data_IF_420764795041
#
_entry.id   IF_420764795041
#
_cell.length_a   1.000
_cell.length_b   1.000
_cell.length_c   1.000
_cell.angle_alpha   90.00
_cell.angle_beta   90.00
_cell.angle_gamma   90.00
#
_symmetry.space_group_name_H-M   'P 1'
#
loop_
_entity.id
_entity.type
_entity.pdbx_description
1 polymer ?
#
# COMPACT_ATOMS: atom_id res chain seq x y z
N UNK A 1 -44.35 -34.12 63.06
CA UNK A 1 -44.40 -34.03 61.35
C UNK A 1 -44.56 -32.71 60.65
N UNK A 2 -45.21 -32.11 60.96
CA UNK A 2 -45.51 -30.82 60.01
C UNK A 2 -44.13 -30.14 60.19
N UNK A 3 -43.60 -29.99 60.95
CA UNK A 3 -42.04 -29.30 61.24
C UNK A 3 -40.78 -29.88 60.28
N UNK A 4 -40.85 -30.75 60.36
CA UNK A 4 -39.81 -31.66 59.63
C UNK A 4 -39.91 -31.73 58.03
N UNK A 5 -41.44 -31.87 57.32
CA UNK A 5 -41.51 -31.36 55.93
C UNK A 5 -41.40 -29.94 55.54
N UNK A 6 -41.51 -28.97 56.77
CA UNK A 6 -40.81 -27.44 55.84
C UNK A 6 -39.34 -27.23 55.78
N UNK A 7 -38.69 -27.69 56.86
CA UNK A 7 -37.69 -27.29 56.48
C UNK A 7 -37.22 -28.21 55.36
N UNK A 8 -37.40 -29.29 54.93
CA UNK A 8 -37.09 -30.37 53.96
C UNK A 8 -37.44 -29.39 52.81
N UNK A 9 -38.49 -28.75 52.74
CA UNK A 9 -38.79 -28.18 51.36
C UNK A 9 -38.04 -26.65 51.63
N UNK A 10 -37.77 -26.05 52.62
CA UNK A 10 -37.20 -24.53 52.88
C UNK A 10 -35.45 -25.05 52.08
N UNK A 11 -34.81 -26.19 52.49
CA UNK A 11 -33.57 -26.54 52.10
C UNK A 11 -33.22 -26.60 50.62
N UNK A 12 -34.40 -27.44 49.96
CA UNK A 12 -34.72 -27.58 47.98
C UNK A 12 -34.88 -26.67 48.11
N UNK A 13 -35.54 -25.89 48.04
CA UNK A 13 -35.51 -24.33 47.47
C UNK A 13 -34.32 -23.52 47.64
N UNK A 14 -33.58 -23.15 48.86
CA UNK A 14 -32.13 -22.69 49.02
C UNK A 14 -31.51 -23.52 47.95
N UNK A 15 -31.58 -24.66 47.86
CA UNK A 15 -30.37 -25.31 46.86
C UNK A 15 -30.63 -25.11 45.34
N UNK A 16 -32.22 -25.44 45.07
CA UNK A 16 -32.58 -24.57 43.75
C UNK A 16 -32.07 -23.41 43.17
N UNK A 17 -32.12 -21.83 44.43
CA UNK A 17 -31.83 -20.73 43.92
C UNK A 17 -30.38 -20.76 43.90
N UNK A 18 -29.75 -21.17 44.65
CA UNK A 18 -27.85 -21.38 44.54
C UNK A 18 -27.65 -22.07 43.10
N UNK A 19 -28.28 -23.03 42.88
CA UNK A 19 -27.78 -23.55 41.59
C UNK A 19 -28.03 -22.75 40.66
N UNK A 20 -29.27 -22.21 40.62
CA UNK A 20 -29.39 -20.99 39.57
C UNK A 20 -28.89 -20.27 39.24
N UNK A 21 -28.69 -18.98 40.41
CA UNK A 21 -27.57 -18.27 40.82
C UNK A 21 -26.00 -18.57 40.72
N UNK A 22 -25.43 -19.54 40.57
CA UNK A 22 -24.82 -20.39 40.36
C UNK A 22 -24.22 -20.45 37.92
N UNK A 23 -25.17 -21.06 37.99
CA UNK A 23 -25.26 -21.31 36.73
C UNK A 23 -25.52 -19.75 36.00
N UNK A 24 -26.34 -18.77 36.48
CA UNK A 24 -26.29 -17.13 35.55
C UNK A 24 -24.93 -16.77 36.34
N UNK A 25 -24.58 -17.03 37.10
CA UNK A 25 -23.16 -16.54 37.11
C UNK A 25 -22.13 -16.94 36.25
N UNK A 26 -21.60 -18.25 36.14
CA UNK A 26 -20.97 -19.07 34.90
C UNK A 26 -21.14 -18.55 32.84
N UNK A 27 -22.59 -18.04 33.12
CA UNK A 27 -23.41 -17.89 32.17
C UNK A 27 -22.69 -15.88 31.92
N UNK A 28 -23.06 -15.47 32.87
CA UNK A 28 -22.19 -13.86 32.82
C UNK A 28 -20.89 -13.91 32.25
N UNK A 29 -20.16 -15.03 33.17
CA UNK A 29 -18.86 -14.94 32.96
C UNK A 29 -18.05 -15.22 31.33
N UNK A 30 -18.99 -16.21 31.13
CA UNK A 30 -18.57 -16.56 29.26
C UNK A 30 -19.38 -15.65 28.61
N UNK A 31 -20.20 -15.10 28.79
CA UNK A 31 -20.64 -14.06 28.04
C UNK A 31 -19.67 -12.56 27.74
N UNK A 32 -19.36 -12.67 29.58
CA UNK A 32 -17.93 -11.34 29.17
C UNK A 32 -17.00 -11.74 28.73
N UNK A 33 -16.69 -12.91 28.10
CA UNK A 33 -15.17 -13.49 27.80
C UNK A 33 -15.71 -13.56 26.29
N UNK A 34 -16.52 -13.87 26.25
CA UNK A 34 -17.20 -13.89 24.44
C UNK A 34 -17.13 -12.34 24.34
N UNK A 35 -17.45 -11.39 25.28
CA UNK A 35 -17.57 -9.96 24.74
C UNK A 35 -16.39 -9.28 24.40
N UNK A 36 -15.17 -9.59 25.36
CA UNK A 36 -13.38 -9.35 25.53
C UNK A 36 -13.29 -10.01 24.04
N UNK A 37 -13.58 -11.36 23.54
CA UNK A 37 -13.24 -12.31 22.44
C UNK A 37 -13.79 -10.83 21.00
N UNK A 38 -15.23 -11.00 21.30
CA UNK A 38 -15.90 -9.81 20.29
C UNK A 38 -15.30 -8.86 19.79
N UNK A 39 -14.84 -8.09 21.26
CA UNK A 39 -14.10 -6.64 21.23
C UNK A 39 -12.89 -6.72 20.71
N UNK A 40 -11.99 -7.41 21.07
CA UNK A 40 -10.94 -7.89 20.52
C UNK A 40 -10.61 -8.04 18.69
N UNK A 41 -11.86 -8.99 18.49
CA UNK A 41 -11.94 -8.92 16.72
C UNK A 41 -12.73 -7.70 16.35
N UNK A 42 -13.16 -6.73 16.90
CA UNK A 42 -13.80 -5.66 16.39
C UNK A 42 -12.63 -4.82 16.35
N UNK A 43 -11.52 -4.70 17.51
CA UNK A 43 -10.58 -4.06 17.28
C UNK A 43 -9.25 -4.43 16.34
N UNK A 44 -9.19 -5.53 15.82
CA UNK A 44 -8.44 -5.69 15.07
C UNK A 44 -9.11 -4.92 13.90
N UNK A 45 -10.13 -5.73 13.38
CA UNK A 45 -10.99 -5.04 12.23
C UNK A 45 -11.32 -3.31 12.01
N UNK A 46 -10.97 -2.50 13.39
CA UNK A 46 -11.02 -1.14 13.07
C UNK A 46 -9.73 -0.47 13.30
N UNK A 47 -8.55 -1.34 13.72
CA UNK A 47 -7.40 -0.72 12.95
C UNK A 47 -7.27 -0.21 11.89
N UNK A 48 -7.92 0.44 11.27
CA UNK A 48 -7.16 1.11 10.14
C UNK A 48 -5.12 1.61 9.96
N UNK A 49 -4.66 0.53 9.49
CA UNK A 49 -3.47 0.50 9.65
C UNK A 49 -3.46 1.72 8.35
N UNK A 50 -2.64 2.96 8.38
CA UNK A 50 -1.85 3.45 7.74
C UNK A 50 -1.54 2.68 6.50
N UNK A 51 -1.62 2.83 5.37
CA UNK A 51 -0.84 1.87 4.21
C UNK A 51 0.35 2.43 3.95
N UNK A 52 1.57 2.22 3.71
CA UNK A 52 2.42 2.64 3.12
C UNK A 52 3.17 1.04 2.00
N UNK A 53 2.26 0.48 2.69
CA UNK A 53 2.62 -0.94 1.63
C UNK A 53 1.48 -1.60 0.50
N UNK A 54 2.29 -2.22 -0.66
CA UNK A 54 1.72 -2.94 -1.56
C UNK A 54 0.91 -3.61 -0.87
N UNK A 55 -0.52 -4.02 -1.49
CA UNK A 55 -1.28 -4.64 -1.24
C UNK A 55 -1.69 -5.86 -1.98
N UNK A 56 -2.35 -6.70 -1.68
CA UNK A 56 -3.07 -8.38 -2.66
C UNK A 56 -4.33 -7.61 -3.23
N UNK A 57 -4.68 -8.46 -3.93
CA UNK A 57 -5.45 -8.85 -4.91
C UNK A 57 -6.87 -7.57 -4.55
N UNK A 58 -7.49 -8.00 -3.52
CA UNK A 58 -8.42 -7.16 -2.68
C UNK A 58 -8.49 -6.04 -2.49
N UNK A 59 -6.79 -5.19 -1.85
CA UNK A 59 -7.18 -4.75 -1.21
C UNK A 59 -6.71 -4.87 0.49
N UNK A 60 -6.72 -5.93 0.74
CA UNK A 60 -7.15 -6.07 2.07
C UNK A 60 -5.87 -6.61 2.94
N UNK A 61 -4.96 -6.76 2.48
CA UNK A 61 -3.85 -7.51 2.94
C UNK A 61 -2.69 -6.85 2.54
N UNK A 62 -1.76 -6.50 3.33
CA UNK A 62 -0.18 -6.00 2.56
C UNK A 62 0.18 -6.94 2.05
N UNK A 63 0.95 -7.08 1.02
CA UNK A 63 2.04 -7.60 -0.03
C UNK A 63 3.57 -6.83 -0.26
N UNK A 64 4.14 -8.28 -0.22
CA UNK A 64 5.85 -7.96 -0.55
C UNK A 64 5.88 -7.22 -1.50
N UNK A 65 4.87 -7.47 -3.00
CA UNK A 65 5.13 -6.79 -4.05
C UNK A 65 3.73 -7.31 -4.92
N UNK A 66 2.95 -6.49 -5.95
CA UNK A 66 1.81 -6.62 -6.52
C UNK A 66 2.45 -6.27 -8.25
N UNK A 67 1.97 -6.92 -8.80
CA UNK A 67 2.28 -6.03 -10.46
C UNK A 67 0.22 -6.21 -11.53
N UNK A 68 0.23 -5.55 -11.75
CA UNK A 68 -1.43 -5.27 -12.29
C UNK A 68 -0.97 -4.86 -13.75
N UNK A 69 -1.73 -6.27 -14.59
CA UNK A 69 -1.46 -5.97 -16.00
C UNK A 69 -3.11 -5.26 -16.85
N UNK A 70 -3.56 -4.32 -16.95
CA UNK A 70 -5.01 -3.82 -17.71
C UNK A 70 -4.57 -4.06 -19.10
N UNK A 71 -5.44 -4.83 -19.76
CA UNK A 71 -5.64 -4.81 -21.28
C UNK A 71 -6.53 -3.58 -22.01
N UNK A 72 -6.37 -3.28 -22.65
CA UNK A 72 -6.96 -2.07 -23.97
C UNK A 72 -8.73 -2.73 -23.87
N UNK A 73 -9.33 -1.81 -23.01
CA UNK A 73 -10.96 -1.82 -23.19
C UNK A 73 -11.39 -2.55 -21.75
N UNK A 74 -10.59 -3.01 -21.05
CA UNK A 74 -11.03 -3.91 -19.67
C UNK A 74 -11.03 -2.94 -18.93
N UNK A 75 -12.31 -3.01 -17.67
CA UNK A 75 -12.27 -1.72 -16.55
C UNK A 75 -11.18 -2.60 -15.42
N UNK A 76 -11.30 -3.46 -15.64
CA UNK A 76 -10.20 -4.79 -14.34
C UNK A 76 -9.03 -5.16 -15.40
N UNK A 77 -8.38 -5.50 -14.79
CA UNK A 77 -6.84 -5.76 -14.67
C UNK A 77 -7.11 -7.92 -14.76
N UNK A 78 -5.42 -8.17 -15.24
CA UNK A 78 -5.05 -9.52 -14.11
C UNK A 78 -3.43 -8.90 -13.00
N UNK A 79 -3.81 -9.76 -12.18
CA UNK A 79 -2.87 -9.29 -11.47
C UNK A 79 -1.78 -10.75 -10.62
N UNK A 80 -1.16 -10.28 -10.45
CA UNK A 80 -0.10 -11.62 -9.66
C UNK A 80 0.84 -10.81 -8.30
N UNK A 81 0.59 -11.49 -7.73
CA UNK A 81 0.75 -11.13 -6.33
C UNK A 81 2.26 -11.57 -5.28
N UNK A 82 2.72 -11.49 -4.26
CA UNK A 82 3.74 -12.03 -3.69
C UNK A 82 3.27 -13.11 -3.37
N UNK A 83 1.82 -13.63 -2.49
CA UNK A 83 1.61 -14.41 -1.86
C UNK A 83 0.71 -15.67 -2.64
N UNK A 84 0.84 -14.79 -4.11
CA UNK A 84 0.06 -16.16 -5.06
C UNK A 84 1.04 -16.03 -6.72
N UNK A 85 2.29 -15.73 -6.44
CA UNK A 85 3.58 -15.70 -7.44
C UNK A 85 3.03 -16.78 -8.53
N UNK A 86 2.17 -17.82 -7.91
CA UNK A 86 1.85 -18.94 -9.46
C UNK A 86 1.58 -18.94 -10.44
N UNK A 87 0.40 -17.93 -10.74
CA UNK A 87 -0.30 -17.77 -11.68
C UNK A 87 -0.79 -16.57 -11.40
N UNK A 88 -1.07 -15.45 -13.03
CA UNK A 88 -2.23 -14.55 -13.11
C UNK A 88 -3.31 -14.76 -12.89
N UNK A 89 -3.81 -13.94 -11.66
CA UNK A 89 -5.53 -14.01 -11.56
C UNK A 89 -6.17 -13.17 -11.68
N UNK A 90 -7.94 -12.95 -12.00
CA UNK A 90 -8.40 -11.81 -12.08
C UNK A 90 -8.33 -10.38 -11.34
N UNK A 91 -8.01 -9.62 -11.55
CA UNK A 91 -8.39 -8.68 -10.71
C UNK A 91 -9.75 -8.07 -10.00
N UNK A 92 -9.93 -7.78 -8.93
CA UNK A 92 -11.30 -8.02 -7.67
C UNK A 92 -12.10 -6.85 -8.12
N UNK A 93 -12.16 -5.62 -8.61
CA UNK A 93 -13.01 -4.46 -9.02
C UNK A 93 -12.27 -3.66 -9.66
N UNK A 94 -13.16 -3.01 -10.73
CA UNK A 94 -12.97 -1.81 -11.96
C UNK A 94 -11.79 -1.07 -11.46
N UNK A 95 -10.58 -0.66 -12.42
CA UNK A 95 -9.49 0.38 -11.44
C UNK A 95 -10.74 2.18 -11.10
N UNK A 96 -11.64 2.30 -11.56
CA UNK A 96 -12.63 3.19 -11.65
C UNK A 96 -13.25 3.23 -9.97
N UNK A 97 -13.15 2.25 -9.41
CA UNK A 97 -13.38 1.94 -8.02
C UNK A 97 -12.74 2.83 -7.04
N UNK A 98 -12.65 3.60 -6.01
CA UNK A 98 -11.83 3.89 -5.20
C UNK A 98 -11.70 3.13 -4.25
N UNK A 99 -11.72 1.94 -4.37
CA UNK A 99 -11.56 0.61 -3.72
C UNK A 99 -11.68 -0.57 -3.83
N UNK A 100 -11.56 -1.98 -3.11
CA UNK A 100 -12.13 -3.31 -3.93
C UNK A 100 -10.81 -3.62 -4.63
N UNK A 101 -9.71 -3.15 -4.96
CA UNK A 101 -8.23 -3.17 -5.26
C UNK A 101 -7.19 -2.90 -5.22
N UNK A 102 -5.78 -3.10 -5.48
CA UNK A 102 -4.65 -3.63 -5.13
C UNK A 102 -4.02 -2.05 -4.91
N UNK A 103 -4.27 -1.34 -5.98
CA UNK A 103 -3.62 -0.26 -6.16
C UNK A 103 -4.28 0.95 -5.91
N UNK A 104 -5.68 1.11 -6.04
CA UNK A 104 -6.73 2.01 -5.11
C UNK A 104 -6.15 2.13 -3.45
N UNK A 105 -6.04 0.65 -3.06
CA UNK A 105 -5.77 0.79 -1.52
C UNK A 105 -4.17 1.08 -1.23
N UNK A 106 -3.67 1.05 -2.20
CA UNK A 106 -1.97 1.16 -1.88
C UNK A 106 -1.99 3.16 -1.83
N UNK A 107 -3.05 3.27 -2.55
CA UNK A 107 -3.34 4.85 -2.42
C UNK A 107 -4.20 5.91 -1.99
N UNK A 108 -5.16 4.78 -1.42
CA UNK A 108 -5.48 5.28 0.03
C UNK A 108 -5.62 6.21 0.57
N UNK A 109 -4.10 6.37 0.98
CA UNK A 109 -3.59 7.35 2.33
C UNK A 109 -3.16 8.70 1.90
N UNK A 110 -2.40 8.74 0.04
CA UNK A 110 -1.68 9.55 -0.36
C UNK A 110 -3.26 10.57 -0.69
N UNK A 111 -4.37 9.94 -0.39
CA UNK A 111 -5.52 10.59 -1.05
C UNK A 111 -6.56 11.03 0.21
N UNK A 112 -6.46 10.53 0.88
CA UNK A 112 -6.90 11.00 2.66
C UNK A 112 -5.73 11.37 3.29
N UNK A 113 -5.66 13.01 3.97
CA UNK A 113 -4.40 13.18 4.58
C UNK A 113 -4.50 13.07 5.45
N UNK A 114 -3.35 11.64 5.39
CA UNK A 114 -3.28 11.46 7.14
C UNK A 114 -1.86 11.61 7.57
N UNK A 115 -1.53 11.97 8.42
CA UNK A 115 -0.11 12.82 9.13
C UNK A 115 0.91 12.24 8.90
N UNK A 116 1.12 10.08 9.03
CA UNK A 116 2.00 10.11 9.12
C UNK A 116 2.13 9.36 7.37
N UNK A 117 1.35 9.17 6.68
CA UNK A 117 1.83 8.88 5.19
C UNK A 117 2.47 10.34 4.63
N UNK A 118 3.53 10.07 3.64
CA UNK A 118 4.12 10.95 2.83
C UNK A 118 4.58 10.33 1.49
N UNK A 119 4.54 11.14 0.01
CA UNK A 119 4.53 10.84 -0.56
C UNK A 119 5.15 11.86 -1.60
N UNK A 120 5.91 11.38 -2.59
CA UNK A 120 6.38 12.20 -4.13
C UNK A 120 5.59 10.73 -5.29
N UNK A 121 5.36 11.83 -6.25
CA UNK A 121 4.79 11.75 -7.36
C UNK A 121 5.38 12.32 -8.37
N UNK A 122 5.37 11.56 -9.27
CA UNK A 122 5.83 11.70 -11.02
C UNK A 122 5.49 11.14 -11.73
N UNK A 123 5.06 12.06 -13.11
CA UNK A 123 4.47 11.62 -14.12
C UNK A 123 4.54 12.70 -15.45
N UNK A 124 5.36 12.00 -16.51
CA UNK A 124 5.82 12.53 -17.95
C UNK A 124 4.39 13.61 -18.49
N UNK A 125 2.77 13.11 -17.94
CA UNK A 125 1.57 13.78 -18.04
C UNK A 125 0.83 13.72 -16.48
N UNK A 126 1.13 14.37 -16.22
CA UNK A 126 1.00 14.65 -14.52
C UNK A 126 -0.99 14.71 -14.86
N UNK A 127 -1.85 14.59 -13.53
CA UNK A 127 -2.65 15.22 -13.78
C UNK A 127 -3.28 16.56 -13.79
N UNK A 128 -4.42 17.59 -14.91
CA UNK A 128 -4.30 18.59 -14.54
C UNK A 128 -3.31 19.96 -15.19
N UNK A 129 -2.13 19.04 -15.48
CA UNK A 129 -0.87 20.01 -16.39
C UNK A 129 -0.99 19.69 -17.71
N UNK A 130 -1.38 20.38 -18.61
CA UNK A 130 -1.62 19.90 -20.39
C UNK A 130 -0.02 20.51 -20.82
N UNK A 131 0.40 19.77 -21.50
CA UNK A 131 1.61 20.09 -22.35
C UNK A 131 3.01 20.13 -21.29
N UNK A 132 2.99 19.17 -20.59
CA UNK A 132 4.69 19.05 -19.58
C UNK A 132 5.54 19.00 -21.23
N UNK A 133 6.29 19.55 -21.23
CA UNK A 133 8.12 19.10 -21.88
C UNK A 133 8.79 18.55 -20.97
N UNK A 134 8.82 17.22 -20.98
CA UNK A 134 9.56 16.87 -20.34
C UNK A 134 10.27 15.43 -20.91
N UNK A 135 11.84 15.27 -20.53
CA UNK A 135 12.64 14.21 -21.44
C UNK A 135 12.39 12.58 -20.70
N UNK A 136 11.51 12.38 -20.21
CA UNK A 136 11.36 11.45 -19.28
C UNK A 136 9.63 10.45 -19.87
N UNK A 137 9.72 9.26 -19.72
CA UNK A 137 8.57 9.11 -19.93
C UNK A 137 8.12 7.58 -18.40
N UNK A 138 8.88 8.59 -17.47
CA UNK A 138 8.80 7.13 -16.55
C UNK A 138 7.60 8.30 -15.52
N UNK A 139 6.67 7.20 -14.80
CA UNK A 139 5.88 7.49 -13.85
C UNK A 139 6.07 6.54 -12.97
N UNK A 140 5.61 7.01 -11.90
CA UNK A 140 4.99 6.12 -10.52
C UNK A 140 5.11 7.70 -9.18
N UNK A 141 5.08 6.44 -8.07
CA UNK A 141 4.76 6.93 -6.92
C UNK A 141 5.81 6.59 -5.64
N UNK A 142 6.39 7.03 -5.14
CA UNK A 142 7.06 6.93 -3.58
C UNK A 142 6.11 7.10 -2.59
N UNK A 143 6.02 6.37 -1.57
CA UNK A 143 4.77 5.76 -0.78
C UNK A 143 5.84 5.83 0.92
N UNK A 144 5.90 6.64 1.77
CA UNK A 144 6.42 6.07 3.20
C UNK A 144 5.91 6.74 4.47
N UNK A 145 5.93 5.87 5.07
CA UNK A 145 5.00 6.07 6.79
C UNK A 145 6.01 6.62 7.25
N UNK A 146 5.90 7.89 8.40
CA UNK A 146 6.81 8.54 9.10
C UNK A 146 6.64 7.96 10.37
N UNK A 147 5.59 6.78 10.56
CA UNK A 147 5.57 6.18 12.16
C UNK A 147 6.30 4.83 11.95
N UNK A 148 6.48 4.56 10.97
CA UNK A 148 7.42 3.01 11.09
C UNK A 148 8.01 3.11 10.04
N UNK A 149 9.66 2.28 9.87
CA UNK A 149 10.22 2.05 8.53
C UNK A 149 9.61 0.97 7.21
N UNK A 150 8.83 1.87 6.77
CA UNK A 150 8.06 1.17 5.79
C UNK A 150 7.43 1.92 4.38
N UNK A 151 8.09 1.71 2.94
CA UNK A 151 7.85 2.13 2.35
C UNK A 151 7.18 1.59 1.11
N UNK A 152 6.39 1.78 -0.06
CA UNK A 152 6.37 1.64 -1.47
C UNK A 152 6.73 2.22 -2.54
N UNK A 153 7.65 1.70 -3.48
CA UNK A 153 7.81 1.85 -4.61
C UNK A 153 6.45 1.13 -5.91
N UNK A 154 5.78 2.70 -6.46
CA UNK A 154 5.24 2.33 -7.70
C UNK A 154 5.36 2.79 -9.31
N UNK A 155 5.75 1.85 -9.83
CA UNK A 155 6.02 2.18 -11.31
C UNK A 155 4.94 1.82 -12.34
N UNK A 156 4.31 2.54 -13.03
CA UNK A 156 2.93 2.68 -13.95
C UNK A 156 2.87 3.19 -15.13
N UNK A 157 2.30 3.18 -15.71
CA UNK A 157 2.16 3.50 -17.47
C UNK A 157 0.77 4.58 -17.69
N UNK A 158 0.04 4.68 -16.26
CA UNK A 158 -1.33 5.42 -16.55
C UNK A 158 -0.62 7.18 -16.42
N UNK A 159 -1.21 7.39 -17.86
CA UNK A 159 -1.07 9.12 -17.52
C UNK A 159 -2.15 10.24 -16.89
N UNK A 160 -1.92 11.12 -15.95
CA UNK A 160 -3.17 11.80 -15.61
C UNK A 160 -3.03 10.79 -14.14
N UNK A 161 -2.46 10.32 -13.85
CA UNK A 161 -2.19 9.52 -12.68
C UNK A 161 -0.90 9.39 -11.75
N UNK A 162 -1.01 9.18 -10.40
CA UNK A 162 -2.66 9.17 -9.37
C UNK A 162 -2.75 11.12 -9.67
N UNK A 163 -3.70 11.59 -8.83
CA UNK A 163 -4.10 13.12 -8.38
C UNK A 163 -3.45 13.40 -7.03
N UNK A 164 -2.67 13.96 -6.97
CA UNK A 164 -1.76 13.59 -5.48
C UNK A 164 -2.85 14.51 -4.67
N UNK A 165 -3.47 14.65 -2.86
CA UNK A 165 -4.13 14.63 -2.42
C UNK A 165 -6.01 15.21 -2.82
N UNK A 166 -6.27 14.94 -3.65
CA UNK A 166 -7.39 14.92 -4.31
C UNK A 166 -8.06 13.42 -3.64
N UNK A 167 -9.32 13.02 -3.98
CA UNK A 167 -9.93 11.31 -3.80
C UNK A 167 -9.28 11.09 -5.06
N UNK A 168 -9.32 9.40 -5.08
CA UNK A 168 -9.13 8.56 -6.02
C UNK A 168 -10.04 9.00 -7.09
N UNK A 169 -9.22 9.18 -8.32
CA UNK A 169 -9.57 9.19 -9.61
C UNK A 169 -8.96 8.22 -10.95
N UNK A 170 -9.43 7.71 -11.49
CA UNK A 170 -9.05 6.59 -12.40
C UNK A 170 -9.11 7.46 -13.76
N UNK A 171 -8.07 7.70 -14.67
CA UNK A 171 -8.43 8.57 -15.61
C UNK A 171 -9.05 8.38 -17.01
N UNK A 172 -10.39 8.67 -17.12
CA UNK A 172 -11.44 7.86 -18.40
C UNK A 172 -10.85 7.67 -19.54
N UNK A 173 -10.14 8.16 -20.04
CA UNK A 173 -9.31 8.07 -21.24
C UNK A 173 -8.47 6.86 -21.01
N UNK A 174 -7.78 6.09 -19.90
CA UNK A 174 -7.30 4.69 -19.92
C UNK A 174 -7.53 4.33 -19.54
N UNK A 175 -9.04 3.73 -20.25
CA UNK A 175 -10.20 2.79 -20.05
C UNK A 175 -9.87 2.03 -21.67
N UNK A 176 -9.81 2.73 -22.81
CA UNK A 176 -9.48 2.29 -23.90
C UNK A 176 -7.86 1.20 -24.18
N UNK A 177 -6.79 1.88 -23.01
CA UNK A 177 -5.42 1.78 -23.34
C UNK A 177 -4.97 0.61 -22.56
N UNK A 178 -4.14 0.01 -23.07
CA UNK A 178 -3.49 -1.18 -22.09
C UNK A 178 -2.53 -0.50 -20.85
N UNK A 179 -2.03 -0.93 -19.65
CA UNK A 179 -1.12 -0.78 -18.48
C UNK A 179 -0.83 -1.11 -17.64
N UNK A 180 0.22 -1.15 -17.51
CA UNK A 180 1.15 -2.20 -16.31
C UNK A 180 1.38 -0.85 -15.14
N UNK A 181 1.10 -1.42 -13.92
CA UNK A 181 1.25 -1.24 -12.72
C UNK A 181 2.26 -2.27 -11.70
N UNK A 182 3.26 -1.56 -11.23
CA UNK A 182 4.07 -3.00 -10.78
C UNK A 182 3.95 -1.75 -8.75
N UNK A 183 4.39 -2.62 -8.34
CA UNK A 183 4.13 -1.86 -6.54
C UNK A 183 5.29 -3.13 -6.20
N UNK A 184 6.17 -2.58 -5.07
CA UNK A 184 7.49 -2.85 -4.45
C UNK A 184 7.55 -2.44 -2.77
N UNK A 185 6.79 -2.75 -2.16
CA UNK A 185 7.38 -2.95 -0.71
C UNK A 185 8.57 -3.06 -0.43
N UNK A 186 9.21 -1.47 0.33
CA UNK A 186 10.32 -1.78 0.02
C UNK A 186 10.57 -1.33 1.97
N UNK A 187 12.01 -0.96 2.11
CA UNK A 187 12.56 -0.66 3.66
C UNK A 187 12.78 0.73 3.28
N UNK A 188 12.48 2.34 3.36
CA UNK A 188 12.89 3.40 3.24
C UNK A 188 14.18 3.72 3.28
N UNK A 189 15.43 2.63 3.85
CA UNK A 189 16.90 2.86 3.18
C UNK A 189 17.01 2.16 1.77
N UNK A 190 16.47 2.00 0.77
CA UNK A 190 16.20 1.91 -0.56
C UNK A 190 15.79 2.73 -1.43
N UNK A 191 15.05 4.15 -0.70
CA UNK A 191 14.51 4.89 -1.73
C UNK A 191 15.88 5.79 -2.08
N UNK A 192 16.88 6.17 -1.71
CA UNK A 192 18.35 7.03 -2.17
C UNK A 192 18.18 6.11 -3.25
N UNK A 193 18.17 4.74 -3.50
CA UNK A 193 18.90 3.94 -4.39
C UNK A 193 18.07 4.11 -5.76
N UNK A 194 16.49 4.07 -5.09
CA UNK A 194 15.90 4.25 -6.61
C UNK A 194 16.13 5.88 -6.92
N UNK A 195 15.70 7.06 -5.74
CA UNK A 195 15.98 8.17 -6.27
C UNK A 195 17.52 8.40 -7.48
N UNK A 196 18.28 7.98 -6.82
CA UNK A 196 19.73 7.95 -7.65
C UNK A 196 19.10 7.29 -9.30
N UNK A 197 18.15 6.46 -9.14
CA UNK A 197 17.92 5.87 -10.95
C UNK A 197 17.26 6.97 -11.34
N UNK A 198 16.37 7.58 -10.57
CA UNK A 198 15.02 8.40 -11.29
C UNK A 198 15.67 9.72 -11.08
N UNK A 199 16.81 10.09 -10.67
CA UNK A 199 17.49 11.46 -11.05
C UNK A 199 18.50 11.16 -12.39
N UNK A 200 18.57 9.99 -12.71
CA UNK A 200 18.95 9.76 -14.30
C UNK A 200 18.10 10.11 -15.06
N UNK A 201 16.87 9.37 -14.83
CA UNK A 201 15.80 9.14 -15.96
C UNK A 201 14.98 10.76 -16.23
N UNK A 202 15.54 11.75 -15.48
CA UNK A 202 14.98 12.80 -15.01
C UNK A 202 13.90 13.09 -15.23
N UNK A 203 12.48 12.24 -14.47
CA UNK A 203 11.05 12.80 -14.58
C UNK A 203 10.52 13.78 -13.89
N UNK A 204 9.42 14.20 -14.29
CA UNK A 204 8.67 15.35 -14.17
C UNK A 204 8.35 14.89 -12.73
N UNK A 205 8.78 15.42 -11.65
CA UNK A 205 7.90 15.00 -10.12
C UNK A 205 7.02 16.40 -10.09
N UNK A 206 5.62 15.57 -10.12
CA UNK A 206 4.62 17.24 -9.58
C UNK A 206 4.12 16.94 -8.17
N UNK A 207 4.13 16.18 -7.49
CA UNK A 207 4.13 16.29 -5.97
C UNK A 207 5.18 15.66 -5.27
N UNK A 208 5.56 16.41 -3.73
CA UNK A 208 6.48 15.89 -3.03
C UNK A 208 6.33 16.31 -1.74
N UNK A 209 5.60 15.83 -0.37
CA UNK A 209 5.42 15.93 0.83
C UNK A 209 6.53 15.46 2.13
N UNK A 210 7.66 14.39 1.57
CA UNK A 210 8.25 13.86 1.87
C UNK A 210 9.25 14.80 2.89
N UNK A 211 9.21 14.75 3.99
CA UNK A 211 9.89 15.60 5.16
C UNK A 211 11.60 15.61 4.68
N UNK A 212 12.29 16.58 4.99
CA UNK A 212 13.55 16.32 5.29
C UNK A 212 14.27 15.69 6.32
N UNK A 213 13.68 15.25 7.52
CA UNK A 213 14.01 14.35 8.43
C UNK A 213 13.93 12.87 8.13
N UNK A 214 12.89 12.35 7.32
CA UNK A 214 13.04 11.38 6.68
C UNK A 214 13.82 10.97 5.42
N UNK A 215 14.29 11.83 4.87
CA UNK A 215 15.29 11.83 3.75
C UNK A 215 16.68 12.15 4.02
N UNK A 216 17.34 12.15 5.67
CA UNK A 216 17.95 12.56 6.22
C UNK A 216 19.29 11.34 5.61
N UNK A 217 20.23 12.02 5.19
CA UNK A 217 21.95 10.41 4.26
C UNK A 217 21.06 10.05 2.98
N UNK A 218 19.90 10.83 2.49
CA UNK A 218 19.59 10.83 1.20
C UNK A 218 19.81 11.54 -0.03
N UNK A 219 21.17 11.84 -0.17
CA UNK A 219 21.95 12.55 -0.77
C UNK A 219 20.78 12.48 -2.40
N UNK A 220 20.83 11.47 -2.88
CA UNK A 220 20.08 11.93 -4.56
C UNK A 220 18.53 11.80 -4.44
N UNK A 221 17.60 11.80 -3.43
CA UNK A 221 16.66 11.87 -2.78
C UNK A 221 16.58 13.71 -2.90
N UNK A 222 17.44 14.26 -2.34
CA UNK A 222 17.64 15.67 -2.02
C UNK A 222 17.52 16.20 -3.57
N UNK A 223 18.58 15.57 -4.16
CA UNK A 223 18.84 16.35 -5.52
C UNK A 223 17.46 15.83 -6.75
N UNK A 224 16.96 14.68 -6.19
CA UNK A 224 15.70 14.64 -7.13
C UNK A 224 14.42 15.32 -6.79
N UNK A 225 14.08 15.61 -5.43
CA UNK A 225 13.45 16.83 -4.53
C UNK A 225 13.63 18.48 -5.35
N UNK A 226 14.73 18.74 -5.70
CA UNK A 226 15.69 19.81 -5.87
C UNK A 226 15.35 20.10 -7.62
N UNK A 227 15.09 19.25 -7.98
CA UNK A 227 14.99 19.05 -9.75
C UNK A 227 15.93 18.51 -10.40
N UNK A 228 16.98 18.79 -9.69
CA UNK A 228 18.88 18.98 -9.95
C UNK A 228 18.87 17.18 -11.35
N UNK A 229 20.19 17.61 -12.40
CA UNK A 229 20.42 17.03 -13.44
C UNK A 229 21.42 16.69 -13.38
N UNK A 230 21.87 15.20 -13.75
CA UNK A 230 23.37 15.31 -14.15
C UNK A 230 23.85 15.20 -15.21
N UNK A 231 24.78 16.40 -15.27
CA UNK A 231 25.13 16.67 -16.35
C UNK A 231 26.61 15.77 -16.74
N UNK A 232 27.32 14.71 -16.21
CA UNK A 232 28.44 14.20 -16.00
C UNK A 232 28.41 12.85 -16.61
N UNK A 233 29.03 12.15 -17.20
CA UNK A 233 29.02 10.95 -17.56
C UNK A 233 28.71 9.64 -15.72
N UNK A 234 28.76 8.81 -15.68
CA UNK A 234 28.19 7.94 -16.50
C UNK A 234 26.28 8.09 -17.19
N UNK A 235 25.76 8.03 -18.46
CA UNK A 235 24.71 8.61 -18.69
C UNK A 235 23.52 6.90 -18.33
N UNK A 236 23.95 6.16 -17.97
CA UNK A 236 23.47 4.84 -17.72
C UNK A 236 23.92 4.53 -16.44
N UNK A 237 22.72 3.57 -15.69
CA UNK A 237 22.85 3.33 -14.54
C UNK A 237 22.28 1.80 -14.31
N UNK A 238 22.70 1.20 -13.52
CA UNK A 238 22.42 -0.06 -13.13
C UNK A 238 22.01 0.08 -11.11
N UNK A 239 21.44 -0.12 -10.41
CA UNK A 239 20.77 0.26 -8.66
C UNK A 239 20.27 -1.13 -8.81
N UNK A 240 20.39 -1.92 -7.48
CA UNK A 240 19.76 -3.10 -6.92
C UNK A 240 19.44 -2.57 -5.75
N UNK A 241 17.83 -2.98 -5.38
CA UNK A 241 16.98 -2.99 -4.25
C UNK A 241 16.48 -4.40 -4.25
N UNK A 242 16.03 -4.30 -2.89
CA UNK A 242 15.13 -5.57 -2.22
C UNK A 242 14.01 -5.22 -1.95
N UNK A 243 12.95 -5.75 -1.87
CA UNK A 243 11.59 -5.77 -0.90
C UNK A 243 11.94 -6.22 0.31
N UNK A 244 11.08 -6.05 1.24
CA UNK A 244 11.21 -5.78 2.60
C UNK A 244 10.96 -7.22 3.33
N UNK A 245 10.53 -8.09 2.61
CA UNK A 245 9.66 -9.48 2.81
C UNK A 245 11.53 -10.34 3.81
N UNK A 246 11.70 -10.33 5.22
CA UNK A 246 12.82 -10.86 5.34
C UNK A 246 12.95 -12.20 5.43
N UNK A 247 12.21 -13.01 5.06
CA UNK A 247 11.85 -14.79 4.61
C UNK A 247 12.36 -15.09 3.32
N UNK A 248 12.17 -14.63 2.51
CA UNK A 248 12.62 -14.09 0.84
C UNK A 248 12.62 -12.96 -0.07
N UNK A 249 13.46 -11.89 0.58
CA UNK A 249 13.34 -10.86 -0.30
C UNK A 249 13.81 -10.70 -1.77
N UNK A 250 13.15 -10.29 -2.88
CA UNK A 250 13.16 -10.11 -3.79
C UNK A 250 13.88 -9.07 -4.07
N UNK A 251 15.24 -9.88 -5.30
CA UNK A 251 16.29 -8.77 -5.64
C UNK A 251 15.78 -7.90 -6.64
N UNK A 252 15.79 -6.55 -7.19
CA UNK A 252 14.88 -6.14 -7.99
C UNK A 252 16.28 -5.06 -8.75
N UNK A 253 15.94 -5.01 -9.94
CA UNK A 253 17.50 -4.49 -10.62
C UNK A 253 16.73 -3.15 -11.73
N UNK A 254 17.29 -1.93 -10.99
CA UNK A 254 16.61 -0.88 -12.19
C UNK A 254 17.60 -0.94 -13.04
N UNK A 255 17.31 -0.18 -14.59
CA UNK A 255 18.21 -0.39 -15.10
C UNK A 255 18.10 1.52 -15.62
N UNK A 256 18.83 2.42 -15.82
CA UNK A 256 18.27 3.55 -16.20
C UNK A 256 19.11 4.23 -16.82
N UNK A 257 18.54 5.19 -18.08
CA UNK A 257 19.30 5.80 -19.27
C UNK A 257 18.52 7.41 -19.18
N UNK A 258 19.78 8.33 -19.10
CA UNK A 258 19.36 9.64 -19.58
C UNK A 258 19.21 10.17 -20.83
N UNK A 259 18.44 11.10 -20.93
CA UNK A 259 18.01 11.31 -22.67
C UNK A 259 19.47 11.45 -23.42
N UNK A 260 20.84 11.90 -22.59
CA UNK A 260 22.19 12.09 -23.33
C UNK A 260 22.85 10.68 -23.54
N UNK A 261 22.19 9.67 -22.77
CA UNK A 261 22.70 8.22 -23.50
C UNK A 261 22.26 7.91 -25.14
N UNK A 262 23.63 7.85 -25.91
CA UNK A 262 23.42 7.25 -27.20
C UNK A 262 23.67 5.75 -27.68
N UNK A 263 23.54 4.74 -26.49
CA UNK A 263 23.34 3.09 -26.49
C UNK A 263 21.65 2.72 -26.55
N UNK A 264 21.58 2.08 -27.47
CA UNK A 264 20.44 1.45 -27.35
C UNK A 264 19.79 0.92 -26.15
N UNK A 265 17.82 1.42 -26.27
CA UNK A 265 17.71 0.32 -24.89
C UNK A 265 18.18 -1.21 -24.98
N UNK A 266 18.02 -1.66 -23.45
CA UNK A 266 19.15 -3.02 -23.39
C UNK A 266 18.53 -4.27 -24.25
N UNK A 267 19.56 -4.56 -25.19
CA UNK A 267 18.74 -6.15 -25.87
C UNK A 267 18.57 -7.30 -25.01
#
# INVERSE_FOLDING_TARGET
MLTLLMFARLIVEIRDDINTSINLFNYEEKMLKFSELLALFFFIKFSHSQTSKCQNKPGNVAADWAIVYKAPGQDTGKIIFATAAGSWDNGASAFTNNGGHSFAKTLEDIVRNHMNIKFLAYNNAPPGVPNVNTKSNSKGVIILSTAADSAAWIVHTVPGFPTARTPYSWPAAENARGHLLICLTISESQINAIAASLLLVQPMVHYNDIPETETAGMPYFKKLAEGKVPTLPPFTSRRSIRTENAGGPVAVHIYSKSESSKYGEYK
#
